data_IF_029281040545
#
_entry.id   IF_029281040545
#
_cell.length_a   1.000
_cell.length_b   1.000
_cell.length_c   1.000
_cell.angle_alpha   90.00
_cell.angle_beta   90.00
_cell.angle_gamma   90.00
#
_symmetry.space_group_name_H-M   'P 1'
#
loop_
_entity.id
_entity.type
_entity.pdbx_description
1 polymer ?
#
# COMPACT_ATOMS: atom_id res chain seq x y z
N UNK A 1 -6.05 5.34 11.71
CA UNK A 1 -5.31 4.56 11.38
C UNK A 1 -4.70 3.18 11.17
N UNK A 2 -3.74 2.57 11.05
CA UNK A 2 -3.41 1.76 10.27
C UNK A 2 -3.59 0.33 11.73
N UNK A 3 -3.36 -0.77 10.74
CA UNK A 3 -3.53 -1.69 11.63
C UNK A 3 -2.13 -2.37 11.64
N UNK A 4 -1.41 -3.10 12.72
CA UNK A 4 -0.04 -3.59 12.75
C UNK A 4 0.09 -4.61 11.50
N UNK A 5 1.36 -4.44 10.94
CA UNK A 5 1.68 -4.35 9.96
C UNK A 5 0.91 -4.44 8.45
N UNK A 6 -0.13 -3.68 8.24
CA UNK A 6 -0.96 -3.85 7.45
C UNK A 6 -1.10 -3.46 5.97
N UNK A 7 0.05 -1.94 6.35
CA UNK A 7 0.53 -1.85 4.36
C UNK A 7 1.34 -2.59 4.68
N UNK A 8 2.26 -2.81 4.95
CA UNK A 8 3.23 -3.98 4.37
C UNK A 8 2.72 -5.44 4.36
N UNK A 9 1.78 -5.93 4.21
CA UNK A 9 1.02 -7.28 4.32
C UNK A 9 0.17 -7.07 2.67
N UNK A 10 -0.40 -5.43 2.08
CA UNK A 10 -0.83 -5.35 1.26
C UNK A 10 -0.06 -5.17 0.00
N UNK A 11 0.99 -4.70 0.25
CA UNK A 11 2.38 -4.48 -0.86
C UNK A 11 2.73 -6.03 -0.86
N UNK A 12 3.12 -6.59 0.07
CA UNK A 12 3.50 -8.22 -0.25
C UNK A 12 2.24 -8.85 -0.58
N UNK A 13 1.31 -8.57 -0.79
CA UNK A 13 0.35 -9.24 -1.35
C UNK A 13 0.45 -8.68 -2.52
N UNK A 14 0.47 -7.84 -3.36
CA UNK A 14 0.59 -7.01 -4.33
C UNK A 14 1.80 -7.43 -5.66
N UNK A 15 2.82 -7.50 -4.47
CA UNK A 15 4.50 -8.07 -5.30
C UNK A 15 4.25 -9.53 -5.51
N UNK A 16 3.53 -10.37 -4.81
CA UNK A 16 2.77 -11.53 -5.16
C UNK A 16 2.47 -11.85 -6.40
N UNK A 17 1.14 -10.93 -7.23
CA UNK A 17 0.63 -10.68 -7.71
C UNK A 17 1.34 -10.06 -9.14
N UNK A 18 1.93 -8.84 -8.96
CA UNK A 18 2.88 -8.08 -9.95
C UNK A 18 4.23 -9.37 -10.64
N UNK A 19 4.17 -10.35 -9.91
CA UNK A 19 5.11 -11.43 -10.06
C UNK A 19 4.57 -12.87 -10.14
N UNK A 20 3.43 -13.08 -10.87
CA UNK A 20 2.51 -13.82 -11.20
C UNK A 20 2.58 -14.99 -10.06
N UNK A 21 2.94 -14.92 -9.16
CA UNK A 21 2.42 -16.07 -8.22
C UNK A 21 1.21 -16.27 -7.51
N UNK A 22 0.59 -15.26 -7.50
CA UNK A 22 -1.21 -14.89 -6.98
C UNK A 22 -1.99 -13.71 -8.16
N UNK A 23 -3.12 -14.57 -8.12
CA UNK A 23 -3.99 -14.12 -9.16
C UNK A 23 -4.67 -12.86 -8.42
N UNK A 24 -5.07 -11.69 -9.04
CA UNK A 24 -5.64 -10.10 -8.77
C UNK A 24 -6.84 -10.45 -7.84
N UNK A 25 -7.91 -11.32 -7.93
CA UNK A 25 -8.89 -12.45 -7.28
C UNK A 25 -8.35 -12.42 -5.77
N UNK A 26 -7.12 -13.01 -5.31
CA UNK A 26 -6.61 -13.24 -3.92
C UNK A 26 -6.87 -12.15 -3.10
N UNK A 27 -6.71 -10.68 -4.04
CA UNK A 27 -7.71 -9.83 -3.12
C UNK A 27 -8.61 -9.87 -2.62
N UNK A 28 -9.94 -10.20 -3.19
CA UNK A 28 -11.29 -10.52 -2.58
C UNK A 28 -10.97 -11.38 -1.76
N UNK A 29 -10.24 -12.53 -2.11
CA UNK A 29 -11.14 -13.89 -1.33
C UNK A 29 -10.13 -13.58 0.08
N UNK A 30 -8.90 -12.87 0.36
CA UNK A 30 -8.22 -12.34 1.11
C UNK A 30 -8.85 -11.88 2.40
N UNK A 31 -9.46 -10.88 2.05
CA UNK A 31 -10.59 -10.15 2.30
C UNK A 31 -12.01 -10.92 2.88
N UNK A 32 -12.60 -11.48 2.06
CA UNK A 32 -13.49 -12.61 2.51
C UNK A 32 -13.29 -13.59 3.71
N UNK A 33 -11.86 -14.02 3.76
CA UNK A 33 -11.53 -14.91 4.06
C UNK A 33 -11.83 -14.79 5.81
N UNK A 34 -11.33 -13.39 6.37
CA UNK A 34 -10.91 -12.71 6.95
C UNK A 34 -9.66 -13.71 8.05
N UNK A 35 -8.69 -13.93 7.38
CA UNK A 35 -7.01 -14.64 8.08
C UNK A 35 -6.31 -13.88 7.00
N UNK A 36 -5.53 -13.46 8.33
CA UNK A 36 -3.93 -13.45 7.50
C UNK A 36 -3.68 -14.16 6.74
N UNK A 37 -3.61 -15.52 7.21
CA UNK A 37 -2.77 -16.29 6.22
C UNK A 37 -3.15 -16.66 5.00
N UNK A 38 -4.37 -16.10 4.63
CA UNK A 38 -4.66 -15.83 2.82
C UNK A 38 -4.08 -14.54 2.39
N UNK A 39 -3.39 -13.95 3.23
CA UNK A 39 -2.48 -12.46 2.28
C UNK A 39 -1.36 -13.47 2.15
N UNK A 40 -0.89 -11.89 1.22
CA UNK A 40 0.90 -12.26 1.05
C UNK A 40 2.02 -12.11 2.23
N UNK A 41 3.18 -12.20 2.24
CA UNK A 41 3.81 -11.55 3.26
C UNK A 41 3.93 -10.56 3.65
N UNK A 42 4.57 -10.26 4.61
CA UNK A 42 4.77 -9.23 5.74
C UNK A 42 5.85 -8.66 4.67
N UNK A 43 6.42 -7.95 4.02
CA UNK A 43 7.18 -7.25 3.08
C UNK A 43 8.57 -6.32 4.69
N UNK A 44 9.71 -6.43 4.12
CA UNK A 44 10.75 -5.67 5.08
C UNK A 44 10.36 -4.34 5.33
N UNK A 45 10.54 -3.60 6.68
CA UNK A 45 10.19 -2.32 6.88
C UNK A 45 11.04 -1.41 6.11
N UNK A 46 12.30 -1.77 5.55
CA UNK A 46 12.74 -0.60 4.93
C UNK A 46 12.61 -0.22 3.58
N UNK A 47 11.49 -0.50 2.90
CA UNK A 47 10.89 0.12 1.97
C UNK A 47 9.48 0.70 2.17
N UNK A 48 9.00 1.24 3.16
CA UNK A 48 8.05 2.02 4.00
C UNK A 48 8.11 3.17 4.80
N UNK A 49 7.49 4.26 4.19
CA UNK A 49 7.81 5.47 4.56
C UNK A 49 6.65 6.19 4.81
N UNK A 50 6.48 6.89 6.02
CA UNK A 50 4.84 7.52 5.83
C UNK A 50 5.63 9.03 5.30
N UNK A 51 4.71 9.31 3.86
CA UNK A 51 5.48 11.00 3.77
C UNK A 51 4.21 12.18 4.04
N UNK A 52 2.57 11.92 4.35
CA UNK A 52 2.71 12.67 4.85
C UNK A 52 1.37 12.37 6.12
N UNK A 53 0.86 13.87 7.14
CA UNK A 53 -0.07 13.22 7.79
C UNK A 53 -0.92 14.49 7.60
N UNK A 54 -2.24 14.88 7.38
CA UNK A 54 -3.50 15.85 7.40
C UNK A 54 -4.15 15.82 8.79
N UNK A 55 -4.23 17.20 8.91
CA UNK A 55 -4.95 17.83 10.39
C UNK A 55 -6.54 18.61 9.65
N UNK A 56 -7.46 18.97 10.55
CA UNK A 56 -8.47 19.93 10.13
C UNK A 56 -7.84 21.31 9.79
N UNK A 57 -7.66 21.79 8.55
CA UNK A 57 -7.51 23.39 8.16
C UNK A 57 -5.81 23.56 7.20
N UNK A 58 -5.65 22.04 6.98
CA UNK A 58 -4.77 22.22 5.97
C UNK A 58 -5.32 22.01 4.28
N UNK A 59 -4.28 23.24 4.04
CA UNK A 59 -4.74 23.49 2.24
C UNK A 59 -4.33 22.40 1.46
N UNK A 60 -5.29 21.65 1.21
CA UNK A 60 -5.37 20.24 0.29
C UNK A 60 -5.03 20.65 -1.16
N UNK A 61 -4.82 21.42 -1.46
CA UNK A 61 -4.10 21.82 -3.21
C UNK A 61 -2.82 21.49 -3.43
N UNK A 62 -1.79 22.48 -2.61
CA UNK A 62 -0.27 21.70 -2.66
C UNK A 62 0.01 20.35 -2.36
N UNK A 63 -0.89 19.65 -2.08
CA UNK A 63 -0.80 18.41 -1.66
C UNK A 63 -1.06 17.70 -3.36
N UNK A 64 -1.51 18.23 -3.65
CA UNK A 64 -1.89 17.17 -5.35
C UNK A 64 -0.74 17.57 -5.92
N UNK A 65 0.06 18.31 -6.16
CA UNK A 65 0.88 18.91 -6.70
C UNK A 65 2.46 17.90 -5.91
N UNK A 66 2.56 18.02 -5.32
CA UNK A 66 3.65 16.99 -4.48
C UNK A 66 3.13 15.77 -4.81
N UNK A 67 2.23 15.25 -4.72
CA UNK A 67 1.89 13.62 -5.12
C UNK A 67 2.02 13.70 -6.44
N UNK A 68 1.61 14.36 -7.37
CA UNK A 68 0.99 14.54 -9.07
C UNK A 68 3.25 14.25 -9.39
N UNK A 69 4.13 14.92 -8.66
CA UNK A 69 5.53 15.38 -8.39
C UNK A 69 6.29 13.96 -8.45
N UNK A 70 5.77 13.44 -6.79
CA UNK A 70 6.42 11.76 -6.64
C UNK A 70 6.06 10.63 -7.87
N UNK A 71 4.58 10.89 -8.76
CA UNK A 71 4.39 9.83 -9.17
C UNK A 71 4.93 10.00 -10.41
N UNK A 72 5.13 11.25 -10.72
CA UNK A 72 6.04 11.35 -11.65
C UNK A 72 7.42 11.13 -11.65
N UNK A 73 8.43 11.36 -10.64
CA UNK A 73 10.01 10.95 -10.25
C UNK A 73 10.15 9.57 -10.47
N UNK A 74 8.69 8.84 -9.78
CA UNK A 74 9.08 7.45 -10.01
C UNK A 74 8.77 6.64 -11.51
N UNK A 75 8.21 7.59 -12.59
CA UNK A 75 7.98 6.73 -13.84
C UNK A 75 9.44 6.87 -14.92
N UNK A 76 10.44 7.44 -14.20
CA UNK A 76 11.91 7.58 -14.81
C UNK A 76 12.77 6.68 -14.25
#
# INVERSE_FOLDING_TARGET
>A
GFLYNMVRIIAGTLVEIGKGRRTAESITETLAARDRRAAGPTLPPQGLCLQWAWYAGDDMEGLGDEVTSILEGLRA
#
